data_IF_999700154813
#
_entry.id   IF_999700154813
#
_cell.length_a   1.000
_cell.length_b   1.000
_cell.length_c   1.000
_cell.angle_alpha   90.00
_cell.angle_beta   90.00
_cell.angle_gamma   90.00
#
_symmetry.space_group_name_H-M   'P 1'
#
loop_
_entity.id
_entity.type
_entity.pdbx_description
1 polymer ?
#
# COMPACT_ATOMS: atom_id res chain seq x y z
N UNK A 1 -59.51 -4.34 32.04
CA UNK A 1 -58.99 -5.34 31.94
C UNK A 1 -58.65 -5.49 30.67
N UNK A 2 -57.13 -5.82 30.24
CA UNK A 2 -56.82 -6.45 29.03
C UNK A 2 -56.88 -5.24 27.43
N UNK A 3 -55.83 -4.97 26.97
CA UNK A 3 -54.84 -6.01 26.36
C UNK A 3 -53.58 -4.71 25.80
N UNK A 4 -52.50 -5.37 25.90
CA UNK A 4 -51.19 -4.34 25.51
C UNK A 4 -51.51 -5.10 23.79
N UNK A 5 -51.54 -3.81 22.57
CA UNK A 5 -50.73 -3.97 21.58
C UNK A 5 -49.53 -3.39 21.34
N UNK A 6 -47.83 -4.23 21.28
CA UNK A 6 -46.96 -3.63 20.76
C UNK A 6 -46.50 -3.88 19.53
N UNK A 7 -46.82 -2.29 18.78
CA UNK A 7 -46.48 -2.50 17.21
C UNK A 7 -45.26 -2.70 17.08
N UNK A 8 -44.34 -2.98 16.98
CA UNK A 8 -42.92 -3.66 17.09
C UNK A 8 -42.49 -3.19 15.32
N UNK A 9 -42.13 -1.77 14.69
CA UNK A 9 -42.13 -1.46 13.94
C UNK A 9 -40.25 -2.34 13.47
N UNK A 10 -40.49 -3.46 12.90
CA UNK A 10 -38.89 -4.00 12.30
C UNK A 10 -38.46 -3.37 11.17
N UNK A 11 -37.33 -2.02 11.48
CA UNK A 11 -36.69 -1.47 10.31
C UNK A 11 -35.39 -2.50 9.71
N UNK A 12 -36.27 -3.34 9.04
CA UNK A 12 -35.08 -4.18 8.34
C UNK A 12 -34.18 -3.47 7.74
N UNK A 13 -33.17 -3.30 7.77
CA UNK A 13 -31.81 -2.62 7.38
C UNK A 13 -31.34 -3.90 6.00
N UNK A 14 -31.69 -3.64 5.22
CA UNK A 14 -31.19 -5.03 4.53
C UNK A 14 -29.72 -4.27 4.50
N UNK A 15 -28.42 -4.57 5.20
CA UNK A 15 -27.42 -4.62 4.78
C UNK A 15 -27.13 -4.96 3.88
N UNK A 16 -26.94 -4.60 2.43
CA UNK A 16 -26.39 -5.50 1.34
C UNK A 16 -25.08 -5.40 1.64
N UNK A 17 -24.45 -6.84 1.84
CA UNK A 17 -23.26 -6.92 2.12
C UNK A 17 -22.54 -7.02 0.41
N UNK A 18 -22.32 -5.85 -0.14
CA UNK A 18 -21.47 -5.82 -1.33
C UNK A 18 -20.30 -6.68 -2.05
N UNK A 19 -20.58 -7.99 -2.51
CA UNK A 19 -19.56 -8.54 -2.96
C UNK A 19 -18.52 -7.88 -3.16
N UNK A 20 -17.17 -7.54 -1.81
CA UNK A 20 -15.87 -7.06 -2.43
C UNK A 20 -14.99 -7.52 -3.67
N UNK A 21 -15.74 -7.15 -4.68
CA UNK A 21 -14.78 -7.23 -5.33
C UNK A 21 -12.89 -6.72 -5.33
N UNK A 22 -12.10 -7.27 -4.75
CA UNK A 22 -11.03 -6.85 -4.34
C UNK A 22 -10.40 -6.63 -5.79
N UNK A 23 -10.04 -5.16 -6.10
CA UNK A 23 -9.86 -4.64 -6.79
C UNK A 23 -8.20 -4.55 -7.15
N UNK A 24 -7.46 -4.88 -8.04
CA UNK A 24 -5.82 -5.15 -8.35
C UNK A 24 -5.00 -3.65 -7.19
N UNK A 25 -3.98 -4.05 -7.40
CA UNK A 25 -3.06 -2.76 -7.00
C UNK A 25 -2.94 -2.11 -8.33
N UNK A 26 -3.01 -0.68 -8.14
CA UNK A 26 -2.93 0.39 -9.73
C UNK A 26 -1.49 0.81 -10.16
N UNK A 27 -1.41 -0.46 -11.18
CA UNK A 27 -0.02 -0.29 -11.90
C UNK A 27 -0.02 1.25 -12.27
N UNK A 28 1.69 1.48 -11.96
CA UNK A 28 1.77 3.22 -13.04
C UNK A 28 3.41 3.06 -13.28
N UNK A 29 3.82 3.82 -13.99
CA UNK A 29 5.03 3.97 -14.64
C UNK A 29 5.25 5.50 -13.73
N UNK A 30 6.54 5.27 -13.37
CA UNK A 30 7.49 6.58 -12.81
C UNK A 30 6.84 7.66 -12.73
N UNK A 31 6.41 8.55 -13.61
CA UNK A 31 5.45 9.75 -14.03
C UNK A 31 4.45 9.89 -13.55
N UNK A 32 3.76 8.65 -13.50
CA UNK A 32 2.26 8.57 -12.92
C UNK A 32 2.29 8.55 -11.86
N UNK A 33 3.00 7.33 -11.11
CA UNK A 33 3.41 6.89 -9.28
C UNK A 33 4.07 8.57 -8.94
N UNK A 34 5.20 8.91 -8.85
CA UNK A 34 5.60 10.57 -8.86
C UNK A 34 4.73 11.05 -8.84
N UNK A 35 3.12 12.06 -9.79
CA UNK A 35 2.44 12.83 -9.70
C UNK A 35 1.24 12.20 -8.87
N UNK A 36 1.16 11.19 -8.89
CA UNK A 36 0.03 10.55 -7.51
C UNK A 36 0.46 10.44 -6.39
N UNK A 37 2.01 10.34 -5.89
CA UNK A 37 2.44 10.61 -4.68
C UNK A 37 2.09 12.15 -4.20
N UNK A 38 2.56 13.22 -5.14
CA UNK A 38 2.34 14.73 -5.10
C UNK A 38 0.84 15.05 -4.95
N UNK A 39 -0.25 14.88 -5.50
CA UNK A 39 -1.62 15.01 -5.58
C UNK A 39 -2.26 14.25 -4.39
N UNK A 40 -1.72 13.40 -3.88
CA UNK A 40 -2.46 12.21 -3.26
C UNK A 40 -1.28 12.08 -2.06
N UNK A 41 -0.82 12.12 -0.95
CA UNK A 41 0.47 12.11 -0.15
C UNK A 41 -0.06 10.80 0.84
N UNK A 42 0.46 9.86 0.49
CA UNK A 42 0.53 8.27 0.92
C UNK A 42 1.32 7.53 1.68
N UNK A 43 2.10 6.45 2.21
CA UNK A 43 2.47 5.37 2.44
C UNK A 43 3.34 5.37 1.40
N UNK A 44 4.72 5.45 1.32
CA UNK A 44 5.74 4.84 0.48
C UNK A 44 6.25 3.53 0.90
N UNK A 45 6.41 2.34 0.21
CA UNK A 45 7.00 1.48 0.69
C UNK A 45 7.92 0.33 -0.35
N UNK A 46 8.95 0.47 0.14
CA UNK A 46 10.32 -0.45 -0.51
C UNK A 46 10.22 -1.59 0.26
N UNK A 47 9.86 -2.37 -0.69
CA UNK A 47 10.21 -3.69 -0.65
C UNK A 47 11.30 -5.19 -1.40
N UNK A 48 12.36 -3.98 -1.39
CA UNK A 48 13.57 -4.61 -1.60
C UNK A 48 14.33 -5.76 -0.31
N UNK A 49 15.57 -5.88 -0.93
CA UNK A 49 16.49 -6.16 0.49
C UNK A 49 17.28 -5.00 0.85
N UNK A 50 17.90 -5.42 2.19
CA UNK A 50 18.84 -4.20 2.93
C UNK A 50 19.78 -4.08 2.40
N UNK A 51 20.23 -4.56 1.37
CA UNK A 51 21.42 -4.09 0.71
C UNK A 51 20.95 -3.34 -0.47
N UNK A 52 19.94 -3.81 -1.06
CA UNK A 52 19.19 -2.79 -2.03
C UNK A 52 18.99 -1.71 -1.66
N UNK A 53 18.22 -1.32 -0.27
CA UNK A 53 17.58 -0.30 0.15
C UNK A 53 18.97 0.67 0.98
N UNK A 54 20.40 -0.07 1.16
CA UNK A 54 21.19 0.89 1.91
C UNK A 54 21.71 1.92 0.38
N UNK A 55 21.50 1.34 -0.32
CA UNK A 55 22.15 2.16 -2.50
C UNK A 55 21.34 3.28 -2.13
N UNK A 56 20.20 3.51 -1.43
CA UNK A 56 19.07 5.04 -1.56
C UNK A 56 18.31 4.41 -2.42
N UNK A 57 17.17 5.65 -1.87
CA UNK A 57 15.78 5.55 -1.65
C UNK A 57 14.45 6.48 -2.10
N UNK A 58 13.04 6.20 -2.66
CA UNK A 58 12.67 7.15 -2.73
C UNK A 58 12.17 7.42 -1.18
N UNK A 59 11.97 8.95 -1.30
CA UNK A 59 11.97 9.82 -0.12
C UNK A 59 11.00 9.53 0.32
N UNK A 60 11.10 9.34 1.59
CA UNK A 60 9.72 9.06 2.85
C UNK A 60 8.99 7.71 2.96
N UNK A 61 10.57 6.99 2.04
CA UNK A 61 10.28 5.35 1.64
C UNK A 61 9.75 4.62 3.17
N UNK A 62 9.23 3.50 3.46
CA UNK A 62 9.28 2.75 4.62
C UNK A 62 10.32 1.19 4.28
N UNK A 63 10.59 0.33 4.87
CA UNK A 63 11.46 -1.02 4.22
C UNK A 63 10.41 -2.00 4.94
N UNK A 64 9.90 -2.73 4.24
CA UNK A 64 9.93 -4.16 4.91
C UNK A 64 10.38 -4.92 3.48
N UNK A 65 11.71 -5.64 3.39
CA UNK A 65 12.06 -6.86 3.12
C UNK A 65 11.00 -7.62 2.12
N UNK A 66 10.82 -8.16 1.25
CA UNK A 66 9.59 -9.16 0.97
C UNK A 66 10.36 -10.70 0.99
N UNK A 67 11.66 -10.73 0.55
CA UNK A 67 11.99 -11.85 0.51
C UNK A 67 12.20 -12.69 1.75
N UNK A 68 12.58 -11.36 2.89
CA UNK A 68 12.82 -12.22 4.41
C UNK A 68 11.48 -13.11 5.10
N UNK A 69 10.45 -13.13 3.86
CA UNK A 69 8.87 -13.38 4.72
C UNK A 69 8.46 -12.89 5.73
N UNK A 70 7.34 -12.80 6.25
CA UNK A 70 6.37 -12.44 7.07
C UNK A 70 5.90 -11.11 6.69
N UNK A 71 6.24 -10.82 5.08
CA UNK A 71 5.46 -9.17 4.87
C UNK A 71 3.53 -9.31 4.98
N UNK A 72 2.98 -10.33 5.03
CA UNK A 72 1.40 -10.21 5.61
C UNK A 72 1.21 -9.75 7.36
N UNK A 73 2.57 -10.21 7.95
CA UNK A 73 2.52 -9.82 9.56
C UNK A 73 2.99 -8.43 9.39
N UNK A 74 3.88 -7.81 8.72
CA UNK A 74 4.65 -6.63 8.82
C UNK A 74 3.69 -5.66 8.51
N UNK A 75 3.57 -5.75 7.38
CA UNK A 75 2.76 -4.44 6.44
C UNK A 75 1.10 -3.94 7.02
N UNK A 76 0.64 -4.92 7.65
CA UNK A 76 -0.18 -4.28 8.63
C UNK A 76 -0.11 -3.53 9.89
N UNK A 77 1.24 -4.02 10.22
CA UNK A 77 1.65 -3.52 11.42
C UNK A 77 2.59 -2.35 11.31
N UNK A 78 3.04 -2.19 10.15
CA UNK A 78 3.31 -0.71 10.02
C UNK A 78 3.19 0.12 9.16
N UNK A 79 2.18 -0.01 8.54
CA UNK A 79 0.87 0.89 7.18
C UNK A 79 -0.56 1.00 8.30
N UNK A 80 -0.98 1.64 7.61
CA UNK A 80 -2.09 2.54 7.76
C UNK A 80 -3.40 1.69 6.46
N UNK A 81 -4.01 1.02 6.60
CA UNK A 81 -5.09 0.19 5.26
C UNK A 81 -5.50 1.29 4.90
N UNK A 82 -6.09 2.52 5.68
CA UNK A 82 -7.06 3.64 4.84
C UNK A 82 -5.88 4.69 4.17
N UNK A 83 -4.71 4.75 4.42
CA UNK A 83 -3.94 5.40 3.71
C UNK A 83 -3.53 4.83 2.14
N UNK A 84 -3.32 5.44 1.55
CA UNK A 84 -2.68 4.69 0.03
C UNK A 84 -1.42 4.38 -0.05
N UNK A 85 -0.86 3.33 -0.34
CA UNK A 85 0.44 3.07 -0.33
C UNK A 85 0.85 2.85 -1.43
N UNK A 86 2.56 3.24 -1.83
CA UNK A 86 2.76 3.57 -3.38
C UNK A 86 4.21 2.63 -2.93
N UNK A 87 4.22 1.18 -3.42
CA UNK A 87 5.08 0.32 -3.33
C UNK A 87 5.63 0.10 -4.37
N UNK A 88 6.85 -0.33 -4.51
CA UNK A 88 8.22 -0.73 -5.03
C UNK A 88 8.86 -1.60 -4.46
N UNK A 89 9.58 -2.10 -5.59
CA UNK A 89 11.22 -2.83 -5.78
C UNK A 89 11.96 -2.24 -6.71
N UNK A 90 13.00 -3.48 -6.84
CA UNK A 90 14.40 -3.11 -7.93
C UNK A 90 13.38 -2.99 -9.11
N UNK A 91 12.85 -4.08 -9.82
CA UNK A 91 12.46 -4.07 -11.21
C UNK A 91 10.93 -5.00 -11.74
N UNK A 92 10.14 -3.95 -10.39
CA UNK A 92 8.87 -4.46 -10.54
C UNK A 92 7.99 -5.91 -9.68
N UNK A 93 8.85 -6.88 -10.05
CA UNK A 93 8.40 -8.22 -9.80
C UNK A 93 8.01 -8.66 -8.09
N UNK A 94 8.84 -8.14 -7.51
CA UNK A 94 8.46 -8.10 -5.74
C UNK A 94 7.40 -6.98 -5.77
N UNK A 95 6.72 -6.41 -6.17
CA UNK A 95 6.56 -4.65 -5.89
C UNK A 95 4.85 -5.30 -6.51
N UNK A 96 4.69 -6.28 -7.45
CA UNK A 96 3.44 -6.64 -8.13
C UNK A 96 3.05 -7.46 -7.20
N UNK A 97 3.55 -8.32 -6.16
CA UNK A 97 3.52 -9.89 -5.60
C UNK A 97 2.90 -8.79 -3.53
N UNK A 98 3.85 -7.99 -3.65
CA UNK A 98 3.43 -7.04 -2.76
C UNK A 98 1.80 -6.07 -2.66
N UNK A 99 1.50 -5.81 -3.61
CA UNK A 99 0.61 -4.75 -4.01
C UNK A 99 -0.56 -5.56 -4.09
N UNK A 100 -0.67 -6.94 -4.36
CA UNK A 100 -1.81 -8.31 -4.25
C UNK A 100 -1.54 -8.53 -2.82
N UNK A 101 -0.82 -8.72 -2.49
CA UNK A 101 -0.94 -9.02 -0.54
C UNK A 101 -1.18 -7.68 0.04
N UNK A 102 -1.22 -6.32 -0.61
CA UNK A 102 -1.80 -5.56 0.39
C UNK A 102 -3.24 -5.38 0.13
N UNK A 103 -3.87 -5.83 -0.94
CA UNK A 103 -5.05 -5.33 -1.88
C UNK A 103 -5.21 -6.70 -0.39
N UNK A 104 -5.09 -7.97 -0.36
CA UNK A 104 -5.53 -9.25 0.22
C UNK A 104 -5.37 -8.82 1.56
N UNK A 105 -5.16 -8.14 2.16
CA UNK A 105 -4.62 -7.76 3.43
C UNK A 105 -5.60 -6.72 3.68
N UNK A 106 -6.38 -5.85 2.77
CA UNK A 106 -7.60 -4.84 3.00
C UNK A 106 -7.24 -3.53 2.81
N UNK A 107 -5.83 -3.29 2.36
CA UNK A 107 -5.42 -2.09 2.06
C UNK A 107 -6.29 -1.58 0.69
N UNK A 108 -6.80 -0.15 0.82
CA UNK A 108 -7.99 0.19 0.46
C UNK A 108 -7.62 0.61 -1.25
N UNK A 109 -6.10 1.51 -0.87
CA UNK A 109 -5.70 2.38 -2.58
C UNK A 109 -4.06 1.71 -2.49
N UNK A 110 -3.51 1.43 -3.29
CA UNK A 110 -2.23 0.79 -3.57
C UNK A 110 -2.06 0.75 -5.19
N UNK A 111 -1.18 1.30 -5.08
CA UNK A 111 0.01 2.27 -6.54
C UNK A 111 1.28 1.22 -6.62
N UNK A 112 1.18 0.45 -7.50
CA UNK A 112 2.62 -0.10 -7.46
C UNK A 112 3.15 0.48 -8.59
N UNK A 113 4.57 0.48 -8.17
CA UNK A 113 5.94 1.48 -9.59
C UNK A 113 6.30 0.29 -10.72
N UNK A 114 6.06 -0.10 -11.66
CA UNK A 114 6.25 -0.97 -13.04
C UNK A 114 7.46 -0.27 -13.15
N UNK A 115 8.14 -1.61 -13.45
CA UNK A 115 9.87 -1.55 -13.33
C UNK A 115 10.73 -1.14 -12.08
N UNK A 116 9.90 -1.14 -11.11
CA UNK A 116 10.35 -0.46 -9.93
C UNK A 116 11.87 1.06 -9.89
N UNK A 117 12.77 0.99 -9.02
CA UNK A 117 13.77 1.66 -8.58
C UNK A 117 14.31 1.58 -9.81
N UNK A 118 14.57 0.67 -11.00
CA UNK A 118 15.35 1.01 -12.05
C UNK A 118 14.57 2.00 -13.10
N UNK A 119 13.20 2.11 -13.41
CA UNK A 119 12.17 2.54 -13.94
C UNK A 119 12.22 4.10 -13.76
N UNK A 120 12.67 4.26 -11.81
CA UNK A 120 12.41 5.71 -11.28
C UNK A 120 14.00 6.14 -11.87
N UNK A 121 15.11 5.20 -11.78
CA UNK A 121 16.27 6.04 -12.04
C UNK A 121 16.68 6.40 -13.51
N UNK A 122 16.25 5.47 -14.54
CA UNK A 122 16.18 5.71 -15.91
C UNK A 122 15.32 7.12 -16.30
N UNK A 123 14.24 7.26 -15.44
CA UNK A 123 12.96 8.56 -15.89
C UNK A 123 13.48 9.57 -15.07
N UNK A 124 14.81 9.77 -14.47
CA UNK A 124 15.99 10.99 -14.08
C UNK A 124 14.96 11.41 -12.33
N UNK A 125 14.29 10.62 -11.83
CA UNK A 125 13.51 10.55 -10.61
C UNK A 125 14.19 10.43 -9.96
N UNK A 126 14.20 11.46 -8.48
CA UNK A 126 14.92 11.81 -7.31
C UNK A 126 15.28 10.72 -6.58
N UNK A 127 16.49 10.10 -6.55
CA UNK A 127 16.52 9.36 -4.86
C UNK A 127 17.24 10.27 -3.91
N UNK A 128 17.07 9.80 -2.37
CA UNK A 128 17.91 10.05 -1.29
C UNK A 128 18.51 8.53 -0.89
N UNK A 129 19.65 9.38 -0.18
CA UNK A 129 20.71 8.20 0.61
C UNK A 129 19.58 7.17 1.41
N UNK A 130 19.81 6.57 1.78
CA UNK A 130 18.91 5.87 3.16
C UNK A 130 19.44 6.69 4.50
N UNK A 131 19.09 7.49 5.05
CA UNK A 131 19.02 7.78 6.48
C UNK A 131 19.41 6.36 7.35
N UNK A 132 20.26 5.68 7.63
CA UNK A 132 20.61 4.73 8.86
C UNK A 132 20.15 5.12 10.00
N UNK A 133 20.13 6.50 10.20
CA UNK A 133 19.85 6.99 11.76
C UNK A 133 19.07 8.62 11.23
N UNK A 134 17.58 9.04 11.78
CA UNK A 134 17.41 10.08 12.30
C UNK A 134 16.98 10.47 12.95
N UNK A 135 16.73 9.15 14.20
CA UNK A 135 16.35 9.22 15.68
C UNK A 135 18.16 9.96 15.92
N UNK A 136 17.66 11.24 16.53
CA UNK A 136 18.84 12.04 17.20
C UNK A 136 17.81 12.44 18.64
#
# INVERSE_FOLDING_TARGET
MKTISRLFLTLSVLFTVGACAQEAAVECDPARFAKLMAEKPGQVLDVRTPEEWATGVIAGARFIDFNAGGFKAAAPAQLDKARPVYVYCAAGGRSYRAGKQLKELGFTEVYDLVGGMEAWKEAGLPTVPYARDAKR
#
